data_IF_870117539996
#
_entry.id   IF_870117539996
#
_cell.length_a   1.000
_cell.length_b   1.000
_cell.length_c   1.000
_cell.angle_alpha   90.00
_cell.angle_beta   90.00
_cell.angle_gamma   90.00
#
_symmetry.space_group_name_H-M   'P 1'
#
loop_
_entity.id
_entity.type
_entity.pdbx_description
1 polymer ?
#
# COMPACT_ATOMS: atom_id res chain seq x y z
N UNK A 1 -16.19 -0.69 -12.53
CA UNK A 1 -16.46 -0.95 -10.91
C UNK A 1 -16.70 -2.27 -10.46
N UNK A 2 -14.98 -2.71 -9.89
CA UNK A 2 -15.07 -4.13 -9.17
C UNK A 2 -16.62 -4.40 -8.16
N UNK A 3 -17.02 -5.37 -8.53
CA UNK A 3 -17.29 -5.78 -7.00
C UNK A 3 -17.13 -6.08 -5.58
N UNK A 4 -17.58 -4.90 -4.48
CA UNK A 4 -17.21 -5.18 -2.97
C UNK A 4 -17.99 -5.96 -2.93
N UNK A 5 -16.98 -7.93 -3.17
CA UNK A 5 -17.53 -8.72 -2.41
C UNK A 5 -18.04 -8.78 -0.48
N UNK A 6 -18.58 -9.29 -0.28
CA UNK A 6 -19.19 -8.95 0.71
C UNK A 6 -17.84 -10.07 1.63
N UNK A 7 -17.61 -9.00 2.94
CA UNK A 7 -16.90 -9.49 4.17
C UNK A 7 -17.60 -9.91 5.14
N UNK A 8 -18.08 -11.20 5.28
CA UNK A 8 -18.77 -11.73 6.45
C UNK A 8 -17.76 -12.37 7.26
N UNK A 9 -16.52 -12.63 7.61
CA UNK A 9 -15.77 -13.29 8.54
C UNK A 9 -15.04 -12.35 9.88
N UNK A 10 -15.12 -11.37 8.94
CA UNK A 10 -14.17 -9.98 10.06
C UNK A 10 -14.92 -9.75 11.65
N UNK A 11 -16.32 -9.71 10.39
CA UNK A 11 -17.27 -8.91 11.58
C UNK A 11 -17.89 -9.91 12.22
N UNK A 12 -17.89 -11.35 12.57
CA UNK A 12 -18.24 -12.23 13.54
C UNK A 12 -17.07 -12.23 14.51
N UNK A 13 -15.67 -12.24 13.90
CA UNK A 13 -14.77 -11.74 14.82
C UNK A 13 -14.71 -10.63 15.95
N UNK A 14 -14.77 -9.65 15.33
CA UNK A 14 -14.58 -8.33 16.09
C UNK A 14 -15.86 -8.06 17.03
N UNK A 15 -16.94 -9.07 16.70
CA UNK A 15 -18.30 -9.43 17.66
C UNK A 15 -18.06 -10.00 18.74
N UNK A 16 -17.26 -11.23 18.67
CA UNK A 16 -16.74 -11.96 19.80
C UNK A 16 -15.43 -11.65 20.24
N UNK A 17 -14.91 -10.77 19.72
CA UNK A 17 -13.87 -9.74 20.57
C UNK A 17 -14.46 -8.98 21.40
N UNK A 18 -15.52 -8.28 20.82
CA UNK A 18 -16.16 -7.52 21.89
C UNK A 18 -17.38 -8.18 23.49
N UNK A 19 -17.41 -9.68 22.93
CA UNK A 19 -18.24 -9.93 24.18
C UNK A 19 -17.23 -10.96 24.96
N UNK A 20 -16.03 -10.88 24.55
CA UNK A 20 -14.68 -11.36 25.14
C UNK A 20 -14.26 -10.38 26.08
N UNK A 21 -14.47 -9.14 25.69
CA UNK A 21 -14.02 -7.81 26.53
C UNK A 21 -15.44 -7.90 27.37
N UNK A 22 -16.32 -7.90 27.09
CA UNK A 22 -17.49 -7.20 28.00
C UNK A 22 -17.79 -8.60 29.12
N UNK A 23 -17.02 -10.07 29.05
CA UNK A 23 -17.04 -10.90 29.94
C UNK A 23 -15.92 -10.80 30.52
N UNK A 24 -14.74 -10.55 30.58
CA UNK A 24 -13.69 -9.53 31.05
C UNK A 24 -14.07 -8.93 32.11
N UNK A 25 -15.25 -7.36 31.88
CA UNK A 25 -15.32 -6.53 33.06
C UNK A 25 -16.37 -7.31 33.79
N UNK A 26 -17.18 -7.62 33.61
CA UNK A 26 -18.35 -8.53 34.27
C UNK A 26 -17.60 -9.23 35.34
N UNK A 27 -16.38 -9.71 34.87
CA UNK A 27 -15.59 -10.91 36.01
C UNK A 27 -15.04 -10.15 36.65
N UNK A 28 -14.46 -8.86 36.38
CA UNK A 28 -13.90 -8.06 37.50
C UNK A 28 -14.64 -7.26 37.84
N UNK A 29 -16.13 -6.79 37.94
CA UNK A 29 -16.96 -6.23 38.53
C UNK A 29 -17.58 -7.45 39.76
N UNK A 30 -17.54 -8.75 39.20
CA UNK A 30 -17.86 -9.52 39.90
C UNK A 30 -17.07 -9.75 41.57
N UNK A 31 -15.51 -9.78 40.75
CA UNK A 31 -14.56 -10.43 41.48
C UNK A 31 -14.44 -9.11 42.64
N UNK A 32 -14.45 -8.32 42.01
CA UNK A 32 -14.34 -6.80 43.05
C UNK A 32 -15.24 -6.80 44.08
N UNK A 33 -16.41 -7.17 44.21
CA UNK A 33 -17.37 -6.83 44.56
C UNK A 33 -18.20 -8.77 45.53
N UNK A 34 -17.18 -9.30 45.17
CA UNK A 34 -17.06 -10.59 46.27
C UNK A 34 -17.16 -10.39 47.93
N UNK A 35 -18.50 -11.42 47.66
CA UNK A 35 -18.79 -11.25 49.23
C UNK A 35 -19.32 -10.21 50.44
N UNK A 36 -19.30 -9.04 49.23
CA UNK A 36 -19.66 -7.38 49.86
C UNK A 36 -21.22 -8.11 50.12
N UNK A 37 -21.88 -9.03 49.12
CA UNK A 37 -23.76 -9.34 49.50
C UNK A 37 -23.72 -10.12 50.85
N UNK A 38 -22.88 -10.64 51.27
CA UNK A 38 -23.42 -11.84 52.11
C UNK A 38 -24.84 -12.72 51.92
N UNK A 39 -24.82 -13.33 51.12
CA UNK A 39 -25.56 -15.12 50.87
C UNK A 39 -25.91 -15.46 49.68
N UNK A 40 -25.02 -14.81 48.10
CA UNK A 40 -25.29 -15.42 47.04
C UNK A 40 -24.31 -16.11 46.63
N UNK A 41 -24.81 -17.48 45.85
CA UNK A 41 -23.64 -18.42 45.62
C UNK A 41 -22.81 -18.23 44.43
N UNK A 42 -22.22 -16.77 44.73
CA UNK A 42 -20.82 -15.85 43.88
C UNK A 42 -20.15 -17.11 42.96
N UNK A 43 -19.72 -18.38 44.08
CA UNK A 43 -18.72 -18.63 43.37
C UNK A 43 -19.16 -19.72 42.25
N UNK A 44 -20.43 -19.92 42.59
CA UNK A 44 -20.95 -20.76 41.48
C UNK A 44 -21.43 -19.84 39.82
N UNK A 45 -21.69 -18.76 39.94
CA UNK A 45 -21.78 -17.94 38.93
C UNK A 45 -20.30 -17.25 38.32
N UNK A 46 -19.31 -16.93 39.17
CA UNK A 46 -17.87 -17.05 38.64
C UNK A 46 -17.30 -18.31 38.39
N UNK A 47 -17.48 -19.35 38.57
CA UNK A 47 -16.92 -20.38 38.02
C UNK A 47 -17.68 -20.73 36.24
N UNK A 48 -19.00 -20.42 36.53
CA UNK A 48 -19.87 -20.73 34.84
C UNK A 48 -19.45 -19.18 33.94
N UNK A 49 -19.26 -18.58 34.64
CA UNK A 49 -18.15 -16.84 34.03
C UNK A 49 -17.06 -17.24 32.99
N UNK A 50 -16.18 -17.98 33.90
CA UNK A 50 -14.79 -18.27 33.63
C UNK A 50 -15.21 -19.38 32.60
N UNK A 51 -16.04 -20.80 32.79
CA UNK A 51 -15.99 -21.67 32.25
C UNK A 51 -16.61 -20.97 30.69
N UNK A 52 -17.60 -19.74 30.60
CA UNK A 52 -18.01 -19.43 29.27
C UNK A 52 -17.13 -18.20 28.73
N UNK A 53 -16.38 -17.50 29.74
CA UNK A 53 -15.08 -16.71 28.80
C UNK A 53 -14.19 -17.86 28.27
N UNK A 54 -13.95 -18.79 28.82
CA UNK A 54 -13.03 -20.23 27.99
C UNK A 54 -13.65 -20.37 27.12
N UNK A 55 -14.55 -20.70 26.81
CA UNK A 55 -15.18 -21.33 25.84
C UNK A 55 -15.38 -20.07 24.14
N UNK A 56 -15.62 -18.80 24.83
CA UNK A 56 -15.45 -17.42 23.89
C UNK A 56 -14.38 -17.80 23.66
N UNK A 57 -13.38 -17.70 24.49
CA UNK A 57 -11.71 -17.57 23.55
C UNK A 57 -11.29 -18.74 22.67
N UNK A 58 -12.04 -20.11 23.12
CA UNK A 58 -11.61 -21.00 22.14
C UNK A 58 -12.51 -20.77 20.96
N UNK A 59 -13.50 -20.11 21.18
CA UNK A 59 -14.73 -20.05 19.59
C UNK A 59 -13.33 -18.46 18.67
N UNK A 60 -13.41 -17.96 19.66
CA UNK A 60 -12.80 -16.58 18.49
C UNK A 60 -11.14 -17.32 18.14
N UNK A 61 -10.59 -18.17 18.98
CA UNK A 61 -9.53 -18.70 17.68
C UNK A 61 -9.43 -19.93 17.11
N UNK A 62 -10.53 -20.67 17.24
CA UNK A 62 -11.52 -21.65 15.90
C UNK A 62 -11.65 -20.32 14.48
N UNK A 63 -12.27 -19.48 15.31
CA UNK A 63 -12.67 -18.38 13.80
C UNK A 63 -11.84 -17.91 12.88
N UNK A 64 -10.47 -17.28 14.34
CA UNK A 64 -9.53 -16.79 13.44
C UNK A 64 -8.75 -17.60 12.60
N UNK A 65 -8.61 -18.70 12.89
CA UNK A 65 -7.50 -20.03 12.71
C UNK A 65 -8.30 -20.72 11.56
N UNK A 66 -9.59 -20.91 11.28
CA UNK A 66 -10.82 -21.48 10.00
C UNK A 66 -9.94 -20.40 8.89
N UNK A 67 -9.87 -19.07 9.20
CA UNK A 67 -10.01 -17.85 8.21
C UNK A 67 -8.47 -17.73 7.92
N UNK A 68 -7.56 -18.23 8.22
CA UNK A 68 -6.09 -18.62 7.98
C UNK A 68 -5.43 -19.64 7.06
N UNK A 69 -6.41 -20.71 6.92
CA UNK A 69 -5.80 -22.32 6.18
C UNK A 69 -6.53 -22.47 4.96
N UNK A 70 -6.66 -21.44 3.96
CA UNK A 70 -7.15 -22.07 2.29
C UNK A 70 -6.21 -21.36 1.55
N UNK A 71 -5.17 -22.50 1.26
CA UNK A 71 -5.02 -22.65 0.41
C UNK A 71 -3.43 -22.46 -0.23
N UNK A 72 -2.92 -22.95 -1.51
CA UNK A 72 -1.12 -23.08 -1.48
C UNK A 72 -0.75 -22.26 -2.82
N UNK A 73 0.78 -21.79 -2.89
CA UNK A 73 1.22 -20.83 -3.45
C UNK A 73 0.74 -20.89 -4.98
N UNK A 74 0.17 -20.10 -5.95
CA UNK A 74 0.29 -19.90 -7.26
C UNK A 74 0.41 -18.07 -7.63
N UNK A 75 1.39 -18.14 -8.82
CA UNK A 75 2.09 -17.41 -8.85
C UNK A 75 1.53 -15.96 -9.76
N UNK A 76 0.07 -16.08 -10.51
CA UNK A 76 -0.66 -15.84 -11.65
C UNK A 76 -2.04 -15.02 -11.38
N UNK A 77 -2.83 -14.88 -10.01
CA UNK A 77 -3.63 -14.21 -9.95
C UNK A 77 -3.62 -13.28 -9.08
N UNK A 78 -4.33 -12.09 -8.93
CA UNK A 78 -4.73 -11.32 -7.52
C UNK A 78 -5.46 -11.94 -7.03
N UNK A 79 -4.09 -11.64 -5.38
CA UNK A 79 -5.06 -13.08 -4.50
C UNK A 79 -5.84 -12.05 -3.45
N UNK A 80 -7.16 -11.97 -3.73
CA UNK A 80 -8.39 -12.15 -2.87
C UNK A 80 -8.46 -13.41 -1.61
N UNK A 81 -8.44 -12.42 -0.45
CA UNK A 81 -9.33 -13.17 0.36
C UNK A 81 -8.21 -14.75 0.92
N UNK A 82 -7.26 -14.70 2.06
CA UNK A 82 -6.70 -14.91 3.02
C UNK A 82 -8.03 -14.22 3.98
N UNK A 83 -8.72 -14.73 4.62
CA UNK A 83 -9.92 -14.63 5.45
C UNK A 83 -9.43 -13.15 6.54
N UNK A 84 -8.05 -13.75 7.01
CA UNK A 84 -7.56 -12.66 7.78
C UNK A 84 -6.10 -11.94 7.08
N UNK A 85 -5.93 -10.99 6.68
CA UNK A 85 -4.51 -10.39 6.11
C UNK A 85 -3.65 -10.44 6.83
N UNK A 86 -2.40 -10.89 6.04
CA UNK A 86 -1.46 -10.64 7.18
C UNK A 86 -0.91 -9.75 7.54
N UNK A 87 -0.44 -9.93 8.67
CA UNK A 87 0.15 -8.43 9.98
C UNK A 87 1.59 -8.40 9.62
N UNK A 88 2.13 -6.85 8.85
CA UNK A 88 3.76 -7.29 9.23
C UNK A 88 4.21 -7.13 10.91
N UNK A 89 5.08 -7.72 11.09
CA UNK A 89 5.61 -7.37 12.49
C UNK A 89 5.86 -6.26 13.47
N UNK A 90 6.20 -5.03 12.37
CA UNK A 90 6.30 -4.21 12.84
C UNK A 90 4.88 -3.31 13.07
N UNK A 91 3.82 -3.65 12.46
CA UNK A 91 2.60 -3.25 13.10
C UNK A 91 2.26 -4.12 14.41
N UNK A 92 2.64 -5.00 14.45
CA UNK A 92 2.58 -5.66 16.15
C UNK A 92 3.28 -4.96 17.10
N UNK A 93 4.50 -4.72 16.80
CA UNK A 93 4.87 -3.56 17.35
C UNK A 93 3.91 -2.43 18.14
N UNK A 94 3.62 -1.70 16.80
CA UNK A 94 2.77 -0.09 17.46
C UNK A 94 1.92 -0.78 18.27
N UNK A 95 0.96 -1.85 18.11
CA UNK A 95 -0.27 -2.11 19.01
C UNK A 95 0.40 -2.47 20.61
N UNK A 96 1.60 -3.54 20.36
CA UNK A 96 2.01 -3.99 21.59
C UNK A 96 2.69 -2.78 22.75
N UNK A 97 3.16 -1.68 22.15
CA UNK A 97 3.37 -0.24 22.47
C UNK A 97 2.33 1.05 22.79
N UNK A 98 1.30 0.68 22.55
CA UNK A 98 0.15 1.08 22.61
C UNK A 98 0.12 2.76 21.70
N UNK A 99 0.88 2.36 20.53
CA UNK A 99 0.86 3.29 19.08
C UNK A 99 -0.32 3.44 18.05
N UNK A 100 -0.73 4.12 17.65
CA UNK A 100 -1.84 4.24 16.71
C UNK A 100 -1.41 3.55 15.28
N UNK A 101 -2.17 2.21 14.96
CA UNK A 101 -1.30 1.35 13.99
C UNK A 101 -1.57 2.13 12.73
N UNK A 102 -2.11 3.23 12.35
CA UNK A 102 -2.48 4.15 11.07
C UNK A 102 -1.16 5.09 11.15
N UNK A 103 -0.28 5.08 12.04
CA UNK A 103 0.61 6.13 11.91
C UNK A 103 1.84 5.22 10.61
N UNK A 104 1.67 3.79 10.98
CA UNK A 104 2.42 3.01 10.52
C UNK A 104 2.43 3.13 8.64
N UNK A 105 1.12 2.76 8.24
CA UNK A 105 0.77 3.03 6.82
C UNK A 105 1.14 4.33 6.38
N UNK A 106 0.68 5.29 7.12
CA UNK A 106 1.21 6.81 6.60
C UNK A 106 2.33 6.66 6.74
N UNK A 107 3.15 6.33 7.75
CA UNK A 107 4.68 6.59 7.32
C UNK A 107 5.19 5.76 6.13
N UNK A 108 4.64 4.73 6.36
CA UNK A 108 5.06 3.42 5.11
C UNK A 108 4.47 4.19 3.63
N UNK A 109 3.46 5.18 3.38
CA UNK A 109 3.10 5.59 1.92
C UNK A 109 4.19 7.15 1.89
N UNK A 110 4.40 7.74 2.81
CA UNK A 110 5.31 8.36 2.88
C UNK A 110 6.62 8.28 2.16
N UNK A 111 7.53 6.90 3.02
CA UNK A 111 8.39 6.18 2.59
C UNK A 111 8.71 5.57 1.12
N UNK A 112 7.46 5.43 0.74
CA UNK A 112 7.29 4.97 -0.96
C UNK A 112 7.27 5.87 -1.61
N UNK A 113 6.48 6.88 -1.51
CA UNK A 113 6.74 7.98 -1.78
C UNK A 113 7.93 8.88 -2.32
N UNK A 114 8.60 8.86 -1.20
CA UNK A 114 10.32 9.54 -1.15
C UNK A 114 10.75 8.97 -1.88
N UNK A 115 10.72 7.24 -1.79
CA UNK A 115 11.90 6.35 -2.60
C UNK A 115 11.51 6.59 -3.56
N UNK A 116 9.86 6.70 -4.30
CA UNK A 116 9.59 6.43 -5.60
C UNK A 116 10.18 7.93 -6.14
N UNK A 117 9.85 9.23 -5.94
CA UNK A 117 10.48 10.16 -6.02
C UNK A 117 12.09 11.01 -6.31
N UNK A 118 12.65 10.14 -5.39
CA UNK A 118 14.15 9.94 -5.03
C UNK A 118 14.93 8.78 -6.48
N UNK A 119 14.34 8.25 -6.67
CA UNK A 119 14.94 6.72 -7.71
C UNK A 119 14.45 7.44 -9.00
N UNK A 120 13.45 8.53 -9.43
CA UNK A 120 12.69 9.01 -10.21
C UNK A 120 14.34 10.08 -10.59
N UNK A 121 14.78 10.83 -9.43
CA UNK A 121 15.43 11.80 -9.23
C UNK A 121 17.14 11.20 -9.84
N UNK A 122 17.13 10.15 -9.34
CA UNK A 122 18.39 9.42 -9.82
C UNK A 122 18.42 8.70 -11.06
N UNK A 123 17.17 8.41 -11.59
CA UNK A 123 17.39 7.97 -13.08
C UNK A 123 17.37 9.43 -14.05
N UNK A 124 16.76 10.49 -13.59
CA UNK A 124 16.86 11.31 -14.71
C UNK A 124 18.27 11.94 -14.63
N UNK A 125 19.09 12.18 -13.40
CA UNK A 125 20.54 12.14 -13.09
C UNK A 125 21.80 11.71 -13.74
N UNK A 126 21.42 10.49 -13.86
CA UNK A 126 22.16 9.01 -14.50
C UNK A 126 21.91 9.54 -16.59
N UNK A 127 20.62 9.68 -16.39
CA UNK A 127 20.32 10.09 -17.76
C UNK A 127 20.77 11.34 -18.45
N UNK A 128 21.16 12.08 -17.28
CA UNK A 128 21.18 13.65 -18.10
C UNK A 128 23.58 13.57 -18.10
N UNK A 129 23.64 12.83 -17.05
CA UNK A 129 25.29 12.28 -17.06
C UNK A 129 25.76 11.32 -18.28
N UNK A 130 24.46 10.60 -18.93
CA UNK A 130 25.16 9.76 -20.16
C UNK A 130 24.52 10.87 -21.27
N UNK A 131 24.40 11.79 -21.11
CA UNK A 131 23.73 12.57 -22.34
C UNK A 131 24.95 13.52 -22.41
N UNK A 132 25.24 14.18 -21.36
CA UNK A 132 26.81 15.21 -21.57
C UNK A 132 27.77 14.06 -22.02
N UNK A 133 28.02 12.64 -21.18
CA UNK A 133 29.34 11.97 -21.21
C UNK A 133 29.44 11.68 -22.89
N UNK A 134 28.42 11.44 -23.49
CA UNK A 134 28.44 10.74 -24.83
C UNK A 134 28.73 12.05 -25.98
N UNK A 135 28.04 13.00 -25.48
CA UNK A 135 28.04 14.54 -26.12
C UNK A 135 29.85 15.00 -26.19
N UNK A 136 30.29 14.98 -24.99
CA UNK A 136 32.01 14.76 -24.74
C UNK A 136 33.01 13.86 -25.29
N UNK A 137 32.68 12.58 -25.50
CA UNK A 137 33.33 11.46 -25.96
C UNK A 137 33.11 11.74 -27.59
N UNK A 138 31.93 12.17 -28.01
CA UNK A 138 31.76 12.38 -29.53
C UNK A 138 32.57 13.43 -29.79
N UNK A 139 32.65 14.76 -29.06
CA UNK A 139 33.92 16.18 -29.72
C UNK A 139 35.33 15.53 -29.57
N UNK A 140 35.72 14.78 -28.41
CA UNK A 140 37.13 14.53 -27.90
C UNK A 140 37.29 13.25 -28.98
N UNK A 141 36.53 12.54 -29.12
CA UNK A 141 36.91 11.40 -30.22
C UNK A 141 35.78 10.80 -31.02
N UNK A 142 36.34 11.41 -32.32
CA UNK A 142 35.07 11.61 -33.60
C UNK A 142 34.83 10.43 -34.35
N UNK A 143 35.79 9.26 -33.53
CA UNK A 143 36.08 7.85 -34.36
C UNK A 143 35.13 7.43 -33.84
N UNK A 144 35.28 7.81 -32.06
CA UNK A 144 33.94 6.39 -31.48
C UNK A 144 32.15 7.36 -31.82
N UNK A 145 32.04 8.11 -32.38
CA UNK A 145 30.64 8.61 -32.58
C UNK A 145 29.62 7.92 -32.94
N UNK A 146 29.47 6.74 -33.61
CA UNK A 146 28.66 5.57 -34.05
C UNK A 146 28.71 4.52 -33.08
N UNK A 147 29.74 4.41 -32.48
CA UNK A 147 29.69 3.48 -30.88
C UNK A 147 29.49 4.21 -30.12
N UNK A 148 29.23 5.69 -29.36
CA UNK A 148 28.81 6.18 -28.54
C UNK A 148 27.34 6.44 -28.72
N UNK A 149 27.24 6.62 -30.01
CA UNK A 149 25.01 6.61 -30.74
C UNK A 149 24.52 4.98 -30.16
N UNK A 150 25.02 4.43 -30.53
CA UNK A 150 25.08 2.95 -30.40
C UNK A 150 24.44 2.67 -28.75
N UNK A 151 25.26 3.43 -27.78
CA UNK A 151 25.32 3.24 -26.15
C UNK A 151 24.06 3.72 -25.87
N UNK A 152 24.26 5.16 -26.15
CA UNK A 152 23.06 6.25 -25.67
C UNK A 152 21.97 5.09 -26.12
N UNK A 153 21.56 4.95 -27.53
CA UNK A 153 20.41 4.56 -27.91
C UNK A 153 20.49 2.91 -27.25
N UNK A 154 20.82 1.84 -26.72
CA UNK A 154 21.05 0.82 -25.98
C UNK A 154 20.27 1.16 -24.81
N UNK A 155 21.02 2.43 -23.94
CA UNK A 155 20.75 2.67 -22.49
C UNK A 155 19.48 3.75 -22.00
N UNK A 156 18.21 3.72 -23.46
CA UNK A 156 16.87 4.51 -23.25
C UNK A 156 17.43 5.80 -23.72
N UNK A 157 18.27 6.49 -24.10
CA UNK A 157 18.51 7.82 -24.84
C UNK A 157 18.02 8.31 -25.90
N UNK A 158 18.05 9.47 -26.54
CA UNK A 158 16.66 9.36 -27.49
C UNK A 158 17.53 9.08 -28.92
N UNK A 159 17.01 8.38 -29.96
CA UNK A 159 18.05 8.01 -30.95
C UNK A 159 18.10 9.01 -31.55
N UNK A 160 19.79 8.53 -31.81
CA UNK A 160 20.24 10.10 -32.79
C UNK A 160 19.00 10.12 -33.68
N UNK A 161 18.75 10.74 -34.34
CA UNK A 161 17.39 10.94 -35.44
C UNK A 161 18.86 11.37 -36.80
N UNK A 162 19.04 10.37 -38.05
CA UNK A 162 19.57 10.26 -38.95
C UNK A 162 18.94 11.21 -39.83
N UNK A 163 19.82 12.93 -40.00
CA UNK A 163 18.95 13.96 -40.61
C UNK A 163 18.26 13.05 -42.03
N UNK A 164 17.24 13.43 -42.49
CA UNK A 164 16.68 13.72 -43.93
C UNK A 164 16.73 14.71 -44.27
N UNK A 165 17.32 15.03 -45.40
CA UNK A 165 17.77 16.59 -46.39
C UNK A 165 16.47 17.16 -46.64
N UNK A 166 16.37 18.03 -46.50
CA UNK A 166 15.33 19.14 -48.01
C UNK A 166 13.66 19.24 -47.73
N UNK A 167 13.19 19.96 -47.64
CA UNK A 167 11.99 20.44 -47.52
C UNK A 167 12.17 22.30 -47.74
N UNK A 168 12.24 22.55 -49.50
CA UNK A 168 12.22 23.73 -49.81
C UNK A 168 11.17 24.26 -49.12
N UNK A 169 11.13 25.79 -49.05
CA UNK A 169 10.21 27.28 -49.37
C UNK A 169 9.32 26.83 -49.68
N UNK A 170 7.95 27.05 -49.93
CA UNK A 170 6.97 27.85 -50.07
C UNK A 170 6.28 28.44 -49.72
N UNK A 171 6.40 29.80 -49.97
CA UNK A 171 6.00 31.42 -49.84
C UNK A 171 4.69 31.61 -50.57
N UNK A 172 3.63 31.71 -49.66
CA UNK A 172 2.10 32.01 -50.54
C UNK A 172 1.43 32.84 -49.64
N UNK A 173 1.59 34.44 -49.52
CA UNK A 173 0.69 35.14 -48.80
C UNK A 173 -1.00 35.29 -49.17
N UNK A 174 -1.62 35.67 -48.06
CA UNK A 174 -3.03 36.04 -48.36
C UNK A 174 -3.63 36.41 -47.22
N UNK A 175 -3.89 37.33 -47.06
CA UNK A 175 -4.77 37.59 -45.66
C UNK A 175 -6.07 37.99 -45.98
N UNK A 176 -6.72 37.53 -44.81
CA UNK A 176 -8.04 38.91 -45.03
C UNK A 176 -8.33 38.88 -43.22
N UNK A 177 -9.02 40.18 -42.81
CA UNK A 177 -9.70 40.03 -41.42
C UNK A 177 -11.16 40.03 -41.64
N UNK A 178 -11.05 39.46 -40.41
CA UNK A 178 -12.37 39.77 -39.59
C UNK A 178 -12.86 40.10 -38.02
N UNK A 179 -12.27 41.06 -37.63
CA UNK A 179 -12.57 41.45 -36.61
C UNK A 179 -14.18 42.21 -36.57
N UNK A 180 -14.91 41.34 -35.36
CA UNK A 180 -16.13 41.70 -35.13
C UNK A 180 -16.77 41.77 -33.42
N UNK A 181 -17.12 42.67 -32.89
CA UNK A 181 -17.41 43.22 -31.46
C UNK A 181 -17.95 42.56 -30.57
N UNK A 182 -17.81 42.97 -29.28
CA UNK A 182 -18.61 43.41 -28.40
C UNK A 182 -20.32 43.42 -28.45
N UNK A 183 -20.82 43.13 -27.21
CA UNK A 183 -21.99 43.30 -26.46
C UNK A 183 -23.38 42.59 -26.89
N UNK A 184 -24.51 43.21 -25.69
CA UNK A 184 -24.14 43.59 -23.90
C UNK A 184 -24.29 42.37 -23.02
#
# INVERSE_FOLDING_TARGET
MAPIESKPDHNVVEKQLKEVIQSLYQILVQVSNYDTQGGRPTRDVLAGELTSLSRSLQAVHRTAAASSSASPPSIASPPGASSLPAVPQELVQYVENGRNPDIYTREFVELVRRGNQLMRGKMRAFAGFRDVLAGEMSSAMPELKDDVARVVAATGGPLAESVPVDASVGVGGGGDGSVKPEGP
#
